data_IF_092418001487
#
_entry.id   IF_092418001487
#
_cell.length_a   1.000
_cell.length_b   1.000
_cell.length_c   1.000
_cell.angle_alpha   90.00
_cell.angle_beta   90.00
_cell.angle_gamma   90.00
#
_symmetry.space_group_name_H-M   'P 1'
#
loop_
_entity.id
_entity.type
_entity.pdbx_description
1 polymer ?
#
# COMPACT_ATOMS: atom_id res chain seq x y z
N UNK A 1 21.23 26.45 8.95
CA UNK A 1 21.54 26.08 7.17
C UNK A 1 20.46 25.20 7.05
N UNK A 2 19.25 26.09 5.94
CA UNK A 2 18.35 26.15 5.31
C UNK A 2 18.53 24.66 4.24
N UNK A 3 17.88 23.24 4.97
CA UNK A 3 17.93 22.02 4.15
C UNK A 3 17.07 22.01 3.32
N UNK A 4 17.44 22.08 1.93
CA UNK A 4 16.93 21.90 0.87
C UNK A 4 16.37 20.48 0.27
N UNK A 5 14.80 20.46 0.85
CA UNK A 5 14.18 19.61 1.56
C UNK A 5 13.93 19.11 -0.20
N UNK A 6 14.71 18.51 -0.82
CA UNK A 6 13.73 18.06 -2.26
C UNK A 6 13.06 16.48 -1.97
N UNK A 7 11.76 16.68 -1.98
CA UNK A 7 10.74 15.10 -2.10
C UNK A 7 10.86 15.13 -3.05
N UNK A 8 10.76 13.73 -3.87
CA UNK A 8 10.26 13.32 -5.52
C UNK A 8 9.73 11.88 -5.07
N UNK A 9 8.34 12.17 -5.26
CA UNK A 9 7.47 10.73 -5.53
C UNK A 9 7.47 10.38 -6.41
N UNK A 10 7.56 8.68 -6.41
CA UNK A 10 6.96 8.34 -7.66
C UNK A 10 6.43 7.09 -7.44
N UNK A 11 5.23 7.78 -8.40
CA UNK A 11 3.72 6.64 -8.20
C UNK A 11 3.70 5.28 -9.12
N UNK A 12 3.55 4.14 -9.07
CA UNK A 12 3.13 3.53 -9.68
C UNK A 12 2.32 3.71 -10.76
N UNK A 13 2.08 3.88 -12.05
CA UNK A 13 1.17 3.97 -13.53
C UNK A 13 1.35 5.77 -13.90
N UNK A 14 0.40 5.53 -14.92
CA UNK A 14 0.62 6.85 -15.94
C UNK A 14 -0.08 8.71 -15.41
N UNK A 15 0.81 8.85 -13.90
CA UNK A 15 0.95 9.81 -13.40
C UNK A 15 2.07 10.71 -14.20
N UNK A 16 2.13 11.46 -15.25
CA UNK A 16 3.27 12.68 -15.58
C UNK A 16 3.04 13.31 -14.49
N UNK A 17 3.64 13.47 -13.27
CA UNK A 17 4.34 14.76 -12.54
C UNK A 17 5.31 15.63 -13.04
N UNK A 18 5.11 16.04 -14.05
CA UNK A 18 5.99 17.56 -14.12
C UNK A 18 6.60 17.65 -12.38
N UNK A 19 8.28 17.39 -12.64
CA UNK A 19 8.78 17.49 -11.51
C UNK A 19 8.88 19.30 -10.68
N UNK A 20 7.52 19.87 -10.59
CA UNK A 20 7.10 21.28 -9.83
C UNK A 20 7.82 20.80 -8.32
N UNK A 21 8.73 21.64 -8.12
CA UNK A 21 8.74 22.06 -6.72
C UNK A 21 7.74 22.04 -6.37
N UNK A 22 7.07 21.59 -4.59
CA UNK A 22 6.27 21.90 -3.85
C UNK A 22 5.33 23.24 -4.03
N UNK A 23 3.61 22.42 -4.65
CA UNK A 23 2.66 22.60 -3.52
C UNK A 23 1.67 21.89 -3.84
N UNK A 24 1.42 21.08 -2.73
CA UNK A 24 0.41 19.69 -2.87
C UNK A 24 -0.98 20.40 -3.07
N UNK A 25 -1.41 20.41 -3.99
CA UNK A 25 -2.62 21.21 -4.55
C UNK A 25 -3.40 19.65 -5.48
N UNK A 26 -4.16 18.82 -4.83
CA UNK A 26 -4.67 17.80 -5.46
C UNK A 26 -5.47 18.39 -7.04
N UNK A 27 -4.54 17.64 -7.48
CA UNK A 27 -4.66 17.69 -9.09
C UNK A 27 -5.81 16.77 -9.63
N UNK A 28 -6.40 16.18 -10.31
CA UNK A 28 -7.64 15.27 -10.69
C UNK A 28 -6.90 13.76 -11.68
N UNK A 29 -7.10 13.32 -10.60
CA UNK A 29 -6.68 11.87 -11.27
C UNK A 29 -7.64 11.47 -12.28
N UNK A 30 -7.29 11.69 -13.41
CA UNK A 30 -8.14 11.23 -14.87
C UNK A 30 -8.10 9.37 -14.40
N UNK A 31 -8.74 9.04 -14.66
CA UNK A 31 -8.95 7.41 -14.59
C UNK A 31 -8.87 6.86 -16.08
N UNK A 32 -7.76 6.05 -15.92
CA UNK A 32 -7.79 5.91 -17.42
C UNK A 32 -7.90 4.23 -17.70
N UNK A 33 -9.01 3.98 -18.12
CA UNK A 33 -9.24 2.67 -17.74
C UNK A 33 -8.94 1.39 -18.93
N UNK A 34 -7.83 1.26 -17.94
CA UNK A 34 -6.52 0.39 -18.73
C UNK A 34 -7.73 -0.99 -18.22
N UNK A 35 -7.34 -2.16 -19.36
CA UNK A 35 -8.32 -3.42 -19.20
C UNK A 35 -7.20 -3.93 -18.01
N UNK A 36 -7.62 -5.06 -17.17
CA UNK A 36 -6.70 -5.80 -16.14
C UNK A 36 -5.55 -6.16 -17.06
N UNK A 37 -6.16 -7.16 -17.97
CA UNK A 37 -4.69 -8.22 -18.96
C UNK A 37 -3.69 -6.96 -19.48
N UNK A 38 -4.30 -5.40 -19.24
CA UNK A 38 -2.88 -4.61 -19.84
C UNK A 38 -2.25 -4.49 -18.39
N UNK A 39 -2.66 -4.17 -17.36
CA UNK A 39 -1.86 -3.63 -16.11
C UNK A 39 -0.54 -4.34 -16.07
N UNK A 40 -0.37 -5.10 -16.86
CA UNK A 40 1.25 -5.77 -16.63
C UNK A 40 2.16 -5.15 -17.05
N UNK A 41 1.63 -4.32 -18.67
CA UNK A 41 2.44 -3.56 -19.38
C UNK A 41 2.65 -2.55 -18.41
N UNK A 42 2.44 -1.55 -17.71
CA UNK A 42 2.67 -0.77 -16.50
C UNK A 42 4.08 -1.17 -15.83
N UNK A 43 3.85 -2.28 -15.42
CA UNK A 43 5.04 -3.02 -14.80
C UNK A 43 6.22 -3.41 -15.74
N UNK A 44 5.94 -2.88 -16.77
CA UNK A 44 7.44 -2.97 -17.79
C UNK A 44 7.93 -1.70 -18.07
N UNK A 45 6.97 -0.97 -18.19
CA UNK A 45 7.53 0.52 -18.51
C UNK A 45 8.54 1.50 -17.68
N UNK A 46 9.73 1.04 -17.88
CA UNK A 46 11.33 1.29 -17.21
C UNK A 46 10.95 2.84 -17.61
N UNK A 47 9.72 3.40 -18.24
CA UNK A 47 10.10 4.94 -18.91
C UNK A 47 10.23 6.05 -18.19
N UNK A 48 10.37 5.98 -16.77
CA UNK A 48 10.94 6.88 -16.22
C UNK A 48 12.31 6.25 -15.26
N UNK A 49 12.75 5.33 -15.52
CA UNK A 49 13.89 4.81 -15.18
C UNK A 49 15.05 6.35 -15.27
N UNK A 50 15.58 6.06 -16.56
CA UNK A 50 16.54 6.83 -17.13
C UNK A 50 16.26 8.68 -17.01
N UNK A 51 14.98 8.96 -17.00
CA UNK A 51 14.78 10.51 -17.11
C UNK A 51 15.09 10.78 -14.83
N UNK A 52 14.46 9.63 -14.33
CA UNK A 52 14.36 9.63 -13.13
C UNK A 52 15.97 9.75 -12.56
N UNK A 53 16.89 8.98 -12.95
CA UNK A 53 18.40 8.82 -13.24
C UNK A 53 19.21 9.91 -13.29
N UNK A 54 18.62 10.66 -14.42
CA UNK A 54 19.30 12.02 -14.67
C UNK A 54 19.03 12.78 -13.86
N UNK A 55 17.90 12.86 -13.42
CA UNK A 55 17.06 13.99 -12.28
C UNK A 55 18.01 13.88 -11.05
N UNK A 56 17.96 12.63 -10.43
CA UNK A 56 18.87 12.35 -9.33
C UNK A 56 20.54 12.62 -9.16
N UNK A 57 21.11 12.45 -10.39
CA UNK A 57 22.42 12.83 -10.68
C UNK A 57 22.02 14.66 -10.95
N UNK A 58 21.40 15.16 -11.29
CA UNK A 58 21.66 16.61 -11.33
C UNK A 58 21.01 17.10 -10.11
N UNK A 59 20.38 16.92 -9.44
CA UNK A 59 20.00 17.60 -7.95
C UNK A 59 20.23 16.66 -6.92
N UNK A 60 21.09 17.48 -6.10
CA UNK A 60 21.44 16.43 -4.67
C UNK A 60 19.96 16.46 -4.10
N UNK A 61 19.49 15.46 -4.26
CA UNK A 61 18.17 15.34 -3.11
C UNK A 61 18.81 14.33 -1.84
N UNK A 62 18.14 14.96 -0.97
CA UNK A 62 18.35 14.29 0.27
C UNK A 62 18.05 12.73 0.54
N UNK A 63 15.92 12.63 0.07
CA UNK A 63 15.64 11.18 0.08
C UNK A 63 14.72 11.26 -1.26
N UNK A 64 14.41 10.02 -1.61
CA UNK A 64 13.74 9.53 -2.35
C UNK A 64 12.53 8.48 -1.74
N UNK A 65 11.39 9.53 -2.28
CA UNK A 65 10.08 8.64 -1.85
C UNK A 65 9.33 8.16 -2.83
N UNK A 66 9.69 6.31 -2.89
CA UNK A 66 9.18 5.61 -4.28
C UNK A 66 7.56 4.81 -3.60
N UNK A 67 6.86 4.80 -4.21
CA UNK A 67 5.54 3.61 -4.68
C UNK A 67 6.49 2.41 -4.31
N UNK A 68 5.67 1.45 -3.41
CA UNK A 68 6.57 -0.34 -2.78
C UNK A 68 6.54 -1.30 -3.91
N UNK A 69 6.12 -0.56 -5.04
CA UNK A 69 6.19 -1.57 -6.60
C UNK A 69 7.48 -1.07 -7.48
N UNK A 70 7.78 0.49 -7.12
CA UNK A 70 9.09 0.67 -8.10
C UNK A 70 10.03 0.68 -7.52
N UNK A 71 10.56 -0.82 -7.66
CA UNK A 71 12.06 -1.24 -7.46
C UNK A 71 12.95 -1.09 -7.71
N UNK A 72 12.79 -0.33 -9.22
CA UNK A 72 14.12 0.15 -9.71
C UNK A 72 14.64 1.03 -9.05
N UNK A 73 14.13 1.45 -8.15
CA UNK A 73 14.28 3.09 -8.23
C UNK A 73 15.67 2.76 -6.99
N UNK A 74 15.56 1.58 -6.42
CA UNK A 74 16.57 0.96 -5.55
C UNK A 74 18.44 0.90 -5.99
N UNK A 75 18.11 0.88 -6.91
CA UNK A 75 19.74 0.81 -7.97
C UNK A 75 20.18 2.47 -7.84
N UNK A 76 19.24 3.11 -8.40
CA UNK A 76 19.53 4.89 -7.81
C UNK A 76 19.73 5.20 -6.77
N UNK A 77 19.00 5.18 -6.21
CA UNK A 77 19.83 5.17 -4.66
C UNK A 77 20.53 5.37 -4.11
N UNK A 78 21.15 3.91 -4.39
CA UNK A 78 22.32 3.52 -4.21
C UNK A 78 23.19 4.13 -4.83
N UNK A 79 23.21 4.10 -5.92
CA UNK A 79 24.07 4.22 -7.04
C UNK A 79 24.91 5.96 -6.61
N UNK A 80 23.54 6.52 -6.38
CA UNK A 80 23.21 8.03 -5.64
C UNK A 80 23.91 8.59 -4.27
N UNK A 81 24.37 7.44 -3.56
CA UNK A 81 23.64 7.40 -1.80
C UNK A 81 23.08 8.32 -1.29
N UNK A 82 21.70 8.06 -2.32
CA UNK A 82 20.38 8.87 -1.78
C UNK A 82 19.42 8.25 -0.84
N UNK A 83 18.87 8.77 0.26
CA UNK A 83 18.37 7.62 1.32
C UNK A 83 16.98 7.27 0.56
N UNK A 84 16.43 6.16 0.66
CA UNK A 84 14.89 5.63 0.23
C UNK A 84 13.80 5.63 0.98
N UNK A 85 12.95 5.96 1.05
CA UNK A 85 11.52 6.09 1.67
C UNK A 85 10.80 5.51 0.70
N UNK A 86 10.19 3.92 1.37
CA UNK A 86 8.87 3.35 0.87
C UNK A 86 7.41 4.32 1.53
N UNK A 87 6.52 4.39 0.34
CA UNK A 87 5.22 4.32 0.57
C UNK A 87 4.57 3.51 -0.26
N UNK A 88 3.40 2.93 0.79
CA UNK A 88 2.36 2.04 0.91
C UNK A 88 0.96 2.94 0.06
N UNK A 89 0.03 2.47 -0.77
CA UNK A 89 -1.14 2.66 -0.42
C UNK A 89 -2.46 1.62 0.44
N UNK A 90 -1.69 0.52 0.86
CA UNK A 90 -2.11 -0.62 1.54
C UNK A 90 -2.00 -0.10 3.20
N UNK A 91 -3.38 -0.60 4.20
CA UNK A 91 -3.21 -0.25 5.45
C UNK A 91 -2.47 -1.20 5.87
N UNK A 92 -2.17 -0.74 7.26
CA UNK A 92 -1.08 -1.58 8.05
C UNK A 92 -1.98 -2.66 8.70
N UNK A 93 -2.69 -3.53 8.69
CA UNK A 93 -3.48 -4.27 8.94
C UNK A 93 -3.12 -5.28 7.34
N UNK A 94 -3.38 -4.92 5.98
CA UNK A 94 -2.98 -5.55 5.01
C UNK A 94 -1.31 -5.88 4.70
N UNK A 95 -0.69 -4.61 5.01
CA UNK A 95 1.18 -5.03 5.45
C UNK A 95 1.42 -5.93 6.44
N UNK A 96 0.87 -5.44 7.56
CA UNK A 96 1.02 -6.64 8.73
C UNK A 96 0.86 -8.30 8.16
N UNK A 97 -0.16 -8.14 7.51
CA UNK A 97 -0.95 -9.84 6.64
C UNK A 97 -0.26 -10.38 5.84
N UNK A 98 0.33 -9.25 4.76
CA UNK A 98 1.05 -9.94 3.84
C UNK A 98 2.70 -9.74 3.51
N UNK A 99 3.16 -8.45 3.81
CA UNK A 99 4.69 -8.27 3.63
C UNK A 99 5.71 -8.07 4.49
N UNK A 100 5.66 -9.22 5.78
CA UNK A 100 6.57 -9.47 6.82
C UNK A 100 7.63 -10.11 5.42
N UNK A 101 9.32 -9.11 5.47
CA UNK A 101 10.25 -9.57 4.49
C UNK A 101 10.51 -10.52 4.20
N UNK A 102 10.68 -11.74 5.79
CA UNK A 102 11.40 -13.24 5.68
C UNK A 102 9.83 -14.28 4.65
N UNK A 103 8.62 -13.69 4.79
CA UNK A 103 7.60 -14.34 4.06
C UNK A 103 6.99 -13.79 2.67
N UNK A 104 7.67 -12.58 2.08
CA UNK A 104 7.77 -12.54 0.59
C UNK A 104 8.15 -13.30 -0.04
N UNK A 105 9.23 -13.60 0.07
CA UNK A 105 10.11 -14.38 -1.33
C UNK A 105 10.94 -16.06 -0.19
N UNK A 106 11.13 -16.30 -1.36
CA UNK A 106 12.11 -17.82 -1.01
C UNK A 106 11.09 -18.79 0.11
N UNK A 107 12.13 -19.06 0.99
CA UNK A 107 11.46 -20.70 1.78
C UNK A 107 10.51 -20.06 3.09
N UNK A 108 10.69 -18.86 2.86
CA UNK A 108 9.39 -18.72 4.00
C UNK A 108 7.99 -17.81 3.37
N UNK A 109 8.44 -17.88 2.41
CA UNK A 109 6.88 -17.25 1.34
C UNK A 109 6.32 -18.91 1.28
N UNK A 110 7.15 -19.70 0.79
CA UNK A 110 6.69 -21.29 0.51
C UNK A 110 6.25 -22.23 1.66
N UNK A 111 6.24 -21.42 3.35
CA UNK A 111 6.17 -21.93 4.18
C UNK A 111 4.54 -21.75 4.05
N UNK A 112 4.57 -20.29 4.26
CA UNK A 112 3.09 -19.57 4.40
C UNK A 112 2.32 -19.17 3.84
N UNK A 113 2.63 -18.85 2.42
CA UNK A 113 1.78 -18.18 1.42
C UNK A 113 2.17 -19.09 0.07
N UNK A 114 2.04 -20.26 0.19
CA UNK A 114 2.34 -21.52 -1.08
C UNK A 114 0.90 -21.93 -1.77
N UNK A 115 -0.09 -21.54 -0.92
CA UNK A 115 -1.60 -21.81 -1.40
C UNK A 115 -2.77 -20.72 -0.89
N UNK A 116 -3.58 -20.33 -1.80
CA UNK A 116 -4.74 -19.54 -1.52
C UNK A 116 -5.66 -20.14 -0.51
N UNK A 117 -5.61 -21.26 0.17
CA UNK A 117 -5.83 -21.95 1.76
C UNK A 117 -5.19 -20.85 3.30
N UNK A 118 -4.22 -20.92 2.10
CA UNK A 118 -3.19 -20.59 3.70
C UNK A 118 -3.59 -19.28 4.21
N UNK A 119 -3.73 -18.51 3.00
CA UNK A 119 -4.00 -17.09 2.91
C UNK A 119 -5.53 -16.80 3.94
N UNK A 120 -6.56 -18.18 3.90
CA UNK A 120 -8.30 -17.82 4.31
C UNK A 120 -7.92 -17.71 5.99
N UNK A 121 -6.63 -17.80 6.69
CA UNK A 121 -6.83 -17.50 8.50
C UNK A 121 -5.64 -16.76 8.46
N UNK A 122 -6.07 -16.12 9.83
CA UNK A 122 -5.17 -14.95 10.35
C UNK A 122 -3.86 -15.65 10.44
N UNK A 123 -2.57 -14.68 10.38
CA UNK A 123 -1.34 -15.31 10.08
C UNK A 123 -0.87 -16.08 11.66
N UNK A 124 -0.40 -16.43 11.75
CA UNK A 124 0.32 -17.35 13.07
C UNK A 124 1.45 -16.65 14.00
N UNK A 125 1.90 -14.96 13.04
CA UNK A 125 2.48 -14.05 13.52
C UNK A 125 1.78 -13.27 14.34
N UNK A 126 0.19 -12.88 14.16
CA UNK A 126 -0.84 -12.21 15.04
C UNK A 126 -1.03 -12.92 16.39
N UNK A 127 -0.21 -11.61 17.47
CA UNK A 127 -0.05 -12.55 18.40
C UNK A 127 -1.05 -11.68 19.85
N UNK A 128 -2.57 -11.71 18.40
CA UNK A 128 -3.66 -10.84 19.33
C UNK A 128 -4.77 -11.36 18.59
N UNK A 129 -6.18 -11.55 19.03
CA UNK A 129 -7.16 -11.66 18.15
C UNK A 129 -7.69 -11.13 16.87
N UNK A 130 -7.42 -11.61 15.74
CA UNK A 130 -7.88 -10.65 14.69
C UNK A 130 -8.67 -11.71 13.60
N UNK A 131 -9.45 -11.57 13.13
CA UNK A 131 -10.38 -12.18 11.85
C UNK A 131 -10.44 -11.92 10.21
N UNK A 132 -8.89 -11.22 10.09
CA UNK A 132 -8.96 -10.15 8.87
C UNK A 132 -7.81 -11.93 8.43
N UNK A 133 -8.60 -12.29 7.14
CA UNK A 133 -7.82 -12.90 6.23
C UNK A 133 -8.84 -13.17 4.85
N UNK A 134 -8.09 -13.48 3.77
CA UNK A 134 -8.86 -13.65 2.27
C UNK A 134 -10.07 -14.35 2.52
N UNK A 135 -10.74 -14.53 1.46
CA UNK A 135 -11.97 -15.37 0.70
C UNK A 135 -10.88 -15.97 0.16
N UNK A 136 -11.50 -17.59 0.27
CA UNK A 136 -10.70 -18.45 -0.83
C UNK A 136 -10.39 -17.95 -2.34
N UNK A 137 -11.59 -17.29 -3.26
CA UNK A 137 -11.53 -17.00 -4.61
C UNK A 137 -11.07 -15.44 -4.20
N UNK A 138 -10.82 -14.61 -3.29
CA UNK A 138 -9.63 -13.23 -3.36
C UNK A 138 -8.43 -13.97 -2.85
N UNK A 139 -8.33 -14.83 -1.99
CA UNK A 139 -6.86 -15.39 -1.92
C UNK A 139 -6.65 -16.14 -3.47
N UNK A 140 -6.89 -16.53 -4.42
CA UNK A 140 -6.50 -17.13 -5.40
C UNK A 140 -6.65 -16.41 -6.31
N UNK A 141 -7.27 -14.83 -6.42
CA UNK A 141 -6.71 -14.03 -7.43
C UNK A 141 -5.24 -12.91 -7.12
N UNK A 142 -5.34 -12.84 -5.35
CA UNK A 142 -4.10 -12.25 -5.01
C UNK A 142 -3.25 -13.27 -5.01
N UNK A 143 -2.92 -14.84 -4.91
CA UNK A 143 -1.62 -15.38 -5.05
C UNK A 143 -1.60 -15.23 -6.49
N UNK A 144 -2.25 -15.50 -7.38
CA UNK A 144 -1.97 -15.14 -9.06
C UNK A 144 -1.52 -13.57 -9.30
N UNK A 145 -2.00 -12.98 -9.03
CA UNK A 145 -1.56 -11.77 -9.40
C UNK A 145 -0.02 -10.96 -8.32
N UNK A 146 0.19 -11.25 -7.62
CA UNK A 146 1.18 -10.70 -6.50
C UNK A 146 2.37 -11.66 -6.71
N UNK A 147 2.21 -12.86 -6.64
CA UNK A 147 2.95 -13.75 -6.80
C UNK A 147 3.66 -14.50 -7.93
N UNK A 148 2.94 -14.82 -8.82
CA UNK A 148 2.20 -15.15 -10.14
C UNK A 148 3.49 -14.16 -11.20
N UNK A 149 3.98 -15.15 -12.19
CA UNK A 149 4.64 -14.41 -13.31
C UNK A 149 3.70 -13.54 -14.23
N UNK A 150 4.67 -12.34 -14.34
CA UNK A 150 3.94 -11.50 -15.40
C UNK A 150 5.00 -10.62 -16.59
N UNK A 151 4.40 -10.06 -17.37
CA UNK A 151 5.12 -9.83 -18.50
C UNK A 151 6.92 -9.16 -18.68
N UNK A 152 6.74 -8.59 -17.06
CA UNK A 152 8.35 -8.14 -16.60
C UNK A 152 9.04 -9.46 -16.50
N UNK A 153 8.84 -9.93 -15.86
CA UNK A 153 9.40 -11.73 -15.42
C UNK A 153 9.85 -10.91 -13.84
N UNK A 154 9.33 -10.28 -13.05
CA UNK A 154 9.64 -10.30 -12.05
C UNK A 154 8.26 -9.58 -11.23
N UNK A 155 7.76 -10.60 -10.13
CA UNK A 155 6.61 -10.49 -9.69
C UNK A 155 6.26 -9.83 -8.75
N UNK A 156 5.22 -9.29 -7.90
CA UNK A 156 5.08 -7.73 -6.99
C UNK A 156 5.67 -8.56 -5.27
N UNK A 157 5.53 -9.59 -5.73
CA UNK A 157 5.98 -10.15 -3.67
C UNK A 157 8.02 -9.71 -4.14
N UNK A 158 8.43 -9.80 -5.04
CA UNK A 158 10.03 -9.72 -5.76
C UNK A 158 10.26 -8.12 -5.61
N UNK A 159 8.96 -7.63 -6.45
CA UNK A 159 9.50 -6.00 -6.09
C UNK A 159 9.51 -5.21 -5.02
N UNK A 160 8.25 -6.20 -3.91
CA UNK A 160 8.01 -5.57 -2.63
C UNK A 160 9.21 -5.35 -2.04
N UNK A 161 9.86 -7.04 -1.51
CA UNK A 161 10.64 -7.86 -1.00
C UNK A 161 12.14 -6.56 -1.36
N UNK A 162 12.20 -6.42 -2.47
CA UNK A 162 13.77 -5.88 -3.48
C UNK A 162 13.71 -4.11 -2.68
N UNK A 163 12.51 -3.37 -2.72
CA UNK A 163 12.42 -2.22 -2.16
C UNK A 163 12.60 -2.25 -0.42
N UNK A 164 11.66 -2.77 -0.02
CA UNK A 164 11.31 -3.11 1.27
C UNK A 164 12.67 -3.41 2.00
N UNK A 165 13.51 -4.16 1.31
CA UNK A 165 14.96 -4.84 1.97
C UNK A 165 15.82 -3.43 2.19
N UNK A 166 15.89 -2.60 0.76
CA UNK A 166 16.49 -1.24 1.18
C UNK A 166 16.30 -0.08 1.36
N UNK A 167 14.88 0.18 1.63
CA UNK A 167 14.44 1.18 2.11
C UNK A 167 14.27 1.29 3.90
N UNK A 168 14.39 2.49 4.08
CA UNK A 168 14.83 2.82 5.81
C UNK A 168 13.53 3.35 6.49
N UNK A 169 12.48 3.50 5.94
CA UNK A 169 11.54 3.67 6.70
C UNK A 169 10.51 3.26 5.60
N UNK A 170 8.75 3.17 6.30
CA UNK A 170 7.68 2.93 5.40
C UNK A 170 6.73 3.51 5.98
N UNK A 171 5.99 4.49 4.56
CA UNK A 171 5.13 4.88 4.88
C UNK A 171 3.81 4.30 4.67
N UNK A 172 2.81 4.37 5.23
CA UNK A 172 1.58 3.32 5.82
C UNK A 172 0.31 4.39 5.56
N UNK A 173 -0.84 4.15 4.54
CA UNK A 173 -2.57 4.95 4.59
C UNK A 173 -2.41 4.34 6.23
N UNK A 174 -2.44 5.17 7.59
CA UNK A 174 -3.00 4.58 8.54
C UNK A 174 -2.70 5.57 9.83
N UNK A 175 -3.60 5.07 11.26
CA UNK A 175 -3.25 5.98 12.25
C UNK A 175 -3.38 5.09 13.39
N UNK A 176 -2.59 5.48 14.61
CA UNK A 176 -2.43 4.25 15.53
C UNK A 176 -3.78 4.25 16.13
N UNK A 177 -4.82 5.14 16.86
CA UNK A 177 -6.20 4.90 17.00
C UNK A 177 -6.92 3.96 16.13
N UNK A 178 -6.96 3.86 14.93
CA UNK A 178 -7.45 2.78 13.95
C UNK A 178 -7.06 1.70 14.32
N UNK A 179 -5.18 1.09 13.59
CA UNK A 179 -4.55 -0.20 13.06
C UNK A 179 -3.36 -0.34 14.33
N UNK A 180 -3.15 0.82 15.33
CA UNK A 180 -2.35 0.88 16.42
C UNK A 180 -1.69 -0.78 16.79
N UNK A 181 -2.61 -2.05 16.84
CA UNK A 181 -1.74 -3.12 16.93
C UNK A 181 -1.27 -3.89 15.79
N UNK A 182 -1.55 -3.46 14.28
CA UNK A 182 -1.07 -4.02 13.18
C UNK A 182 0.18 -3.04 13.24
N UNK A 183 0.29 -1.90 13.05
CA UNK A 183 1.32 -1.18 13.17
C UNK A 183 2.82 -1.72 14.14
N UNK A 184 2.20 -1.83 15.34
CA UNK A 184 3.18 -2.37 16.31
C UNK A 184 3.87 -3.49 15.75
N UNK A 185 2.91 -4.63 15.09
CA UNK A 185 3.28 -5.87 14.53
C UNK A 185 3.69 -5.67 13.96
N UNK A 186 3.53 -5.14 12.87
CA UNK A 186 4.18 -4.59 11.56
C UNK A 186 6.06 -4.35 11.73
N UNK A 187 6.02 -3.31 13.13
CA UNK A 187 7.77 -2.56 13.06
C UNK A 187 7.93 -3.88 14.04
N UNK A 188 7.67 -4.89 14.51
CA UNK A 188 8.45 -5.86 14.84
C UNK A 188 8.70 -7.06 14.01
N UNK A 189 7.69 -7.44 13.02
CA UNK A 189 8.04 -8.17 11.81
C UNK A 189 9.43 -7.47 10.90
N UNK A 190 9.72 -5.89 10.74
CA UNK A 190 9.99 -5.31 9.56
C UNK A 190 11.69 -5.22 10.24
N UNK A 191 11.53 -4.77 11.60
CA UNK A 191 12.91 -4.73 12.25
C UNK A 191 12.81 -2.84 12.13
N UNK A 192 11.71 -2.22 11.26
CA UNK A 192 11.97 -1.11 10.61
C UNK A 192 11.04 -0.35 11.10
N UNK A 193 11.44 1.16 11.93
CA UNK A 193 9.99 1.91 12.29
C UNK A 193 9.10 2.47 10.94
N UNK A 194 7.32 2.30 11.22
CA UNK A 194 6.58 2.72 10.66
C UNK A 194 6.47 4.62 10.91
N UNK A 195 6.26 5.04 9.58
CA UNK A 195 5.97 7.06 10.18
C UNK A 195 5.00 7.00 10.89
N UNK A 196 5.51 7.57 11.77
CA UNK A 196 5.15 8.14 13.22
C UNK A 196 4.44 9.27 12.88
N UNK A 197 3.51 9.74 13.54
CA UNK A 197 2.47 11.00 13.11
C UNK A 197 3.63 12.25 13.57
N UNK A 198 3.90 13.17 13.44
CA UNK A 198 5.17 14.62 13.55
C UNK A 198 4.74 14.83 14.68
N UNK A 199 6.43 14.51 15.23
CA UNK A 199 6.27 15.32 16.82
C UNK A 199 5.98 16.93 16.65
N UNK A 200 5.10 17.21 17.15
CA UNK A 200 4.59 18.51 17.76
C UNK A 200 3.02 18.34 17.71
N UNK A 201 2.19 17.93 17.18
CA UNK A 201 0.93 17.56 16.75
C UNK A 201 0.02 17.39 18.09
N UNK A 202 -0.51 18.20 18.82
CA UNK A 202 -0.90 18.36 20.40
C UNK A 202 -2.03 17.59 19.98
N UNK A 203 -3.11 17.55 18.93
CA UNK A 203 -4.37 16.71 18.95
C UNK A 203 -4.69 16.06 17.61
N UNK A 204 -5.13 15.16 17.17
CA UNK A 204 -5.47 14.68 15.75
C UNK A 204 -6.48 15.58 15.06
N UNK A 205 -7.20 16.80 15.97
CA UNK A 205 -7.72 17.70 14.55
C UNK A 205 -6.79 18.99 13.97
N UNK A 206 -5.40 18.93 14.69
CA UNK A 206 -4.47 19.88 14.03
C UNK A 206 -3.76 19.38 12.87
N UNK A 207 -3.41 17.46 12.59
CA UNK A 207 -3.65 16.70 12.20
C UNK A 207 -3.95 17.11 10.34
N UNK A 208 -5.65 17.48 11.02
CA UNK A 208 -6.67 17.26 9.47
C UNK A 208 -6.26 18.29 8.42
N UNK A 209 -6.82 18.10 7.16
CA UNK A 209 -6.65 19.42 6.36
C UNK A 209 -7.81 20.28 6.37
N UNK A 210 -7.79 21.89 6.38
CA UNK A 210 -8.53 22.72 6.68
C UNK A 210 -9.81 22.38 6.36
N UNK A 211 -10.73 22.82 7.59
CA UNK A 211 -12.54 21.98 7.08
C UNK A 211 -12.64 20.84 6.50
N UNK A 212 -11.66 19.87 6.87
CA UNK A 212 -11.97 18.73 7.08
C UNK A 212 -13.02 18.12 7.61
N UNK A 213 -13.25 18.41 9.44
CA UNK A 213 -14.16 17.70 9.73
C UNK A 213 -15.34 18.60 9.43
N UNK A 214 -15.81 19.48 9.37
CA UNK A 214 -17.00 20.42 7.97
C UNK A 214 -17.65 19.46 7.40
N UNK A 215 -16.38 19.26 6.52
CA UNK A 215 -16.98 18.66 5.18
C UNK A 215 -17.71 17.15 5.43
N UNK A 216 -16.94 16.33 6.48
CA UNK A 216 -17.19 15.17 6.77
C UNK A 216 -18.12 14.47 7.82
N UNK A 217 -18.30 15.49 8.64
CA UNK A 217 -19.53 15.86 9.73
C UNK A 217 -20.58 15.35 9.10
N UNK A 218 -21.57 14.47 10.08
CA UNK A 218 -22.13 13.89 9.76
C UNK A 218 -22.89 13.16 8.43
N UNK A 219 -21.67 12.93 7.44
CA UNK A 219 -21.46 11.87 5.99
C UNK A 219 -21.31 10.86 6.29
N UNK A 220 -21.67 9.90 5.63
CA UNK A 220 -21.29 8.63 5.25
C UNK A 220 -19.93 8.98 4.50
N UNK A 221 -18.88 7.97 5.12
CA UNK A 221 -17.37 8.22 4.46
C UNK A 221 -17.53 7.12 3.30
N UNK A 222 -17.17 6.72 2.17
CA UNK A 222 -17.42 5.91 1.45
C UNK A 222 -15.41 5.49 1.12
N UNK A 223 -15.20 4.18 1.44
CA UNK A 223 -13.42 3.99 1.30
C UNK A 223 -13.71 3.22 -0.10
N UNK A 224 -12.65 3.49 -0.34
CA UNK A 224 -12.57 3.04 -2.07
C UNK A 224 -10.55 2.56 -1.16
N UNK A 225 -10.38 1.26 -0.83
CA UNK A 225 -9.09 1.01 -1.03
C UNK A 225 -8.93 0.77 -2.52
N UNK A 226 -7.47 0.37 -1.84
CA UNK A 226 -6.47 -0.07 -3.12
C UNK A 226 -7.21 -1.19 -3.47
N UNK A 227 -7.09 -2.07 -4.29
CA UNK A 227 -7.68 -3.36 -4.88
C UNK A 227 -6.91 -4.33 -3.92
N UNK A 228 -6.17 -4.24 -4.00
CA UNK A 228 -4.87 -5.16 -2.82
C UNK A 228 -5.52 -5.78 -1.79
N UNK A 229 -5.63 -4.08 -1.06
CA UNK A 229 -6.16 -3.42 0.17
C UNK A 229 -7.67 -4.23 0.77
N UNK A 230 -8.23 -3.73 -0.45
CA UNK A 230 -10.05 -3.97 0.07
C UNK A 230 -10.36 -5.24 0.80
N UNK A 231 -9.79 -6.60 0.23
CA UNK A 231 -10.10 -7.57 0.71
C UNK A 231 -10.13 -7.53 2.13
N UNK A 232 -8.62 -7.13 2.43
CA UNK A 232 -8.11 -7.52 4.52
C UNK A 232 -9.10 -6.43 4.89
N UNK A 233 -8.79 -4.94 4.33
CA UNK A 233 -9.47 -4.08 5.04
C UNK A 233 -10.86 -3.93 5.35
N UNK A 234 -11.86 -4.57 4.27
CA UNK A 234 -13.02 -4.74 4.58
C UNK A 234 -13.78 -5.44 6.07
N UNK A 235 -12.49 -6.46 5.88
CA UNK A 235 -12.92 -7.12 6.90
C UNK A 235 -12.35 -6.57 8.23
N UNK A 236 -10.95 -5.76 8.45
CA UNK A 236 -10.74 -4.90 9.43
C UNK A 236 -11.94 -3.60 9.96
N UNK A 237 -12.99 -3.15 9.04
CA UNK A 237 -14.14 -2.41 9.20
C UNK A 237 -15.07 -3.65 9.75
N UNK A 238 -15.33 -4.40 9.60
CA UNK A 238 -16.40 -5.33 9.86
C UNK A 238 -15.80 -5.27 11.40
N UNK A 239 -14.68 -6.14 11.79
CA UNK A 239 -14.18 -6.05 13.28
C UNK A 239 -14.38 -5.26 14.15
N UNK A 240 -14.24 -4.02 13.22
CA UNK A 240 -14.31 -2.68 14.52
C UNK A 240 -15.30 -2.28 14.40
N UNK A 241 -16.89 -2.59 14.16
CA UNK A 241 -18.05 -2.85 14.26
C UNK A 241 -18.71 -1.38 13.03
N UNK A 242 -17.36 -0.85 12.55
CA UNK A 242 -17.42 0.47 11.20
C UNK A 242 -18.37 -0.03 10.10
N UNK A 243 -18.67 -1.40 9.65
CA UNK A 243 -18.84 -1.31 8.43
C UNK A 243 -20.04 -3.29 8.74
N UNK A 244 -20.64 -3.41 7.51
CA UNK A 244 -21.25 -4.23 6.99
C UNK A 244 -20.52 -5.09 5.59
N UNK A 245 -20.21 -6.05 5.91
CA UNK A 245 -19.95 -7.35 4.89
C UNK A 245 -20.82 -7.35 3.94
N UNK A 246 -20.99 -7.14 2.90
CA UNK A 246 -22.76 -7.70 1.69
C UNK A 246 -22.06 -8.70 1.46
N UNK A 247 -22.84 -9.72 1.68
CA UNK A 247 -22.54 -11.04 1.13
C UNK A 247 -22.78 -11.25 -0.68
N UNK A 248 -22.28 -12.24 -0.96
CA UNK A 248 -22.02 -12.37 -2.81
C UNK A 248 -22.81 -13.66 -2.54
N UNK A 249 -23.39 -13.95 -3.44
CA UNK A 249 -23.86 -15.37 -4.17
C UNK A 249 -22.82 -16.08 -4.41
N UNK A 250 -23.31 -17.59 -4.84
CA UNK A 250 -22.31 -18.38 -4.91
C UNK A 250 -21.47 -18.07 -6.74
N UNK A 251 -21.66 -17.49 -7.21
CA UNK A 251 -21.17 -17.16 -8.59
C UNK A 251 -20.38 -15.93 -8.12
N UNK A 252 -20.27 -15.31 -7.44
CA UNK A 252 -19.54 -14.11 -6.60
C UNK A 252 -19.85 -13.04 -6.83
N UNK A 253 -21.11 -12.97 -7.57
CA UNK A 253 -21.75 -11.51 -8.11
C UNK A 253 -22.60 -10.68 -6.48
N UNK A 254 -22.99 -9.55 -6.15
CA UNK A 254 -23.56 -8.43 -5.60
C UNK A 254 -25.12 -8.89 -5.83
N UNK A 255 -26.00 -9.72 -5.11
CA UNK A 255 -27.53 -9.32 -5.16
C UNK A 255 -27.71 -7.92 -5.18
N UNK A 256 -28.94 -7.08 -5.68
CA UNK A 256 -29.56 -5.96 -5.21
C UNK A 256 -30.26 -5.17 -3.58
N UNK A 257 -30.39 -7.03 -3.35
CA UNK A 257 -31.17 -7.45 -2.09
C UNK A 257 -29.98 -7.36 -0.46
N UNK A 258 -29.42 -8.14 -1.24
CA UNK A 258 -28.02 -7.64 -0.46
C UNK A 258 -27.39 -6.33 -0.15
N UNK A 259 -26.78 -6.03 -1.44
CA UNK A 259 -26.47 -4.62 -1.30
C UNK A 259 -27.47 -3.31 0.00
N UNK A 260 -28.89 -3.69 -0.30
CA UNK A 260 -30.17 -2.90 -0.25
C UNK A 260 -29.98 -3.34 1.50
N UNK A 261 -30.23 -4.10 1.61
CA UNK A 261 -29.89 -4.54 3.16
C UNK A 261 -28.79 -4.18 4.27
N UNK A 262 -27.58 -4.42 3.34
CA UNK A 262 -26.45 -3.93 4.17
C UNK A 262 -26.33 -2.63 4.75
N UNK A 263 -27.59 -1.52 3.64
CA UNK A 263 -27.47 -0.02 3.79
C UNK A 263 -28.38 0.80 5.00
N UNK A 264 -29.32 -0.51 5.46
CA UNK A 264 -30.67 -0.31 6.65
C UNK A 264 -29.92 -0.11 8.06
#
# INVERSE_FOLDING_TARGET
MAVNLHVVMVPCGNSIAELKTTKISCQKVQKLDIPSEKIQYLKVSYLLQQPFKQFVSNRSADWIIADVIVHWVVEIAQAHDVSLKVFSPCSASTAAFMWPLHYLVGDGQKRFQSSPESLTKPPEWFDFPSSIAFKLHEATGFQAGFYGDNASGISDAERTAKILNVGQALAIRTCNEFEGKYINLYEKLCGKPGFQKPSGVNNDVDALPSGFIERTSNKGICLLPFPIDQPLYARLLVEKDLAVEVDRNGDESFSRDAIANAMV
#
